data_IF_065014731810
#
_entry.id   IF_065014731810
#
_cell.length_a   1.000
_cell.length_b   1.000
_cell.length_c   1.000
_cell.angle_alpha   90.00
_cell.angle_beta   90.00
_cell.angle_gamma   90.00
#
_symmetry.space_group_name_H-M   'P 1'
#
loop_
_entity.id
_entity.type
_entity.pdbx_description
1 polymer ?
#
# COMPACT_ATOMS: atom_id res chain seq x y z
N UNK A 1 -41.89 6.75 7.26
CA UNK A 1 -40.37 6.33 7.91
C UNK A 1 -39.74 5.98 6.11
N UNK A 2 -38.56 6.67 5.34
CA UNK A 2 -38.11 6.75 4.44
C UNK A 2 -36.88 5.33 4.62
N UNK A 3 -36.61 4.80 2.88
CA UNK A 3 -36.17 3.65 3.07
C UNK A 3 -34.37 3.56 3.11
N UNK A 4 -34.18 2.44 3.75
CA UNK A 4 -32.58 2.65 4.22
C UNK A 4 -31.60 2.64 2.35
N UNK A 5 -31.22 4.24 2.81
CA UNK A 5 -30.50 4.60 1.42
C UNK A 5 -29.30 3.36 1.61
N UNK A 6 -29.20 2.43 0.24
CA UNK A 6 -28.40 1.37 -0.01
C UNK A 6 -26.91 1.83 0.00
N UNK A 7 -26.15 1.56 0.67
CA UNK A 7 -24.79 2.15 0.90
C UNK A 7 -23.99 2.08 -0.62
N UNK A 8 -23.37 3.27 -0.25
CA UNK A 8 -22.44 3.80 -1.74
C UNK A 8 -21.34 3.51 -1.39
N UNK A 9 -20.49 2.69 -2.56
CA UNK A 9 -18.98 1.84 -2.30
C UNK A 9 -17.91 3.10 -2.14
N UNK A 10 -17.46 3.02 -1.20
CA UNK A 10 -16.35 4.22 -0.65
C UNK A 10 -15.18 3.92 -1.32
N UNK A 11 -14.90 3.19 -2.18
CA UNK A 11 -13.52 3.07 -2.80
C UNK A 11 -13.62 2.56 -4.61
N UNK A 12 -12.69 3.31 -5.09
CA UNK A 12 -13.09 3.42 -6.39
C UNK A 12 -11.51 2.23 -7.06
N UNK A 13 -12.21 1.37 -7.81
CA UNK A 13 -10.98 0.90 -8.48
C UNK A 13 -10.01 1.46 -9.77
N UNK A 14 -8.80 0.95 -9.61
CA UNK A 14 -8.08 1.44 -10.99
C UNK A 14 -8.52 1.79 -12.31
N UNK A 15 -8.16 2.49 -12.85
CA UNK A 15 -8.93 2.21 -14.36
C UNK A 15 -8.16 1.75 -15.34
N UNK A 16 -7.18 0.96 -15.11
CA UNK A 16 -6.54 -0.05 -15.83
C UNK A 16 -6.20 -1.26 -14.57
N UNK A 17 -7.13 -1.97 -14.35
CA UNK A 17 -6.66 -3.07 -13.29
C UNK A 17 -5.76 -4.33 -13.59
N UNK A 18 -5.55 -4.65 -14.64
CA UNK A 18 -5.08 -5.74 -15.76
C UNK A 18 -3.39 -4.93 -15.32
N UNK A 19 -2.89 -3.78 -15.63
CA UNK A 19 -1.47 -3.31 -15.37
C UNK A 19 -0.83 -4.32 -14.72
N UNK A 20 0.07 -4.67 -15.01
CA UNK A 20 1.28 -5.53 -14.25
C UNK A 20 1.79 -5.21 -13.51
N UNK A 21 2.79 -3.57 -13.83
CA UNK A 21 2.92 -2.93 -13.06
C UNK A 21 2.68 -2.67 -12.04
N UNK A 22 1.45 -2.02 -11.87
CA UNK A 22 0.14 -1.44 -10.61
C UNK A 22 0.10 -2.68 -9.82
N UNK A 23 -0.54 -4.02 -10.77
CA UNK A 23 -0.21 -5.10 -9.82
C UNK A 23 0.79 -5.32 -8.51
N UNK A 24 1.95 -5.01 -9.25
CA UNK A 24 3.18 -5.80 -8.69
C UNK A 24 3.28 -4.65 -7.58
N UNK A 25 3.08 -3.45 -7.70
CA UNK A 25 3.19 -2.34 -6.38
C UNK A 25 2.03 -2.55 -5.78
N UNK A 26 0.79 -3.14 -6.04
CA UNK A 26 -0.52 -3.43 -5.05
C UNK A 26 -0.20 -4.20 -3.83
N UNK A 27 0.40 -5.46 -4.51
CA UNK A 27 0.86 -6.79 -3.79
C UNK A 27 2.15 -6.44 -3.15
N UNK A 28 3.14 -5.57 -3.06
CA UNK A 28 4.17 -5.43 -2.71
C UNK A 28 3.93 -4.60 -1.45
N UNK A 29 2.90 -3.61 -0.95
CA UNK A 29 2.48 -2.74 -0.37
C UNK A 29 1.11 -3.60 0.61
N UNK A 30 0.56 -4.71 -0.13
CA UNK A 30 -0.45 -5.58 0.62
C UNK A 30 0.64 -6.78 1.07
N UNK A 31 1.86 -6.97 1.03
CA UNK A 31 2.62 -7.98 1.67
C UNK A 31 3.35 -7.09 2.96
N UNK A 32 4.01 -5.98 2.87
CA UNK A 32 4.06 -5.21 3.80
C UNK A 32 3.12 -4.91 4.96
N UNK A 33 1.94 -4.33 4.76
CA UNK A 33 1.06 -4.20 5.65
C UNK A 33 -0.64 -5.24 6.33
N UNK A 34 -0.03 -6.39 5.47
CA UNK A 34 -0.36 -7.35 5.92
C UNK A 34 -2.06 -6.85 5.67
N UNK A 35 -2.14 -6.71 4.00
CA UNK A 35 -3.86 -6.40 3.87
C UNK A 35 -4.28 -7.85 3.65
N UNK A 36 -5.56 -7.98 3.67
CA UNK A 36 -6.08 -9.67 3.32
C UNK A 36 -6.97 -8.75 1.57
N UNK A 37 -7.21 -7.72 1.70
CA UNK A 37 -7.80 -7.60 0.15
C UNK A 37 -7.53 -6.51 -0.62
N UNK A 38 -7.60 -6.34 -1.60
CA UNK A 38 -7.05 -5.24 -2.30
C UNK A 38 -8.11 -3.90 -2.87
N UNK A 39 -9.03 -4.32 -2.02
CA UNK A 39 -10.27 -3.87 -1.04
C UNK A 39 -9.80 -2.39 -0.17
N UNK A 40 -8.85 -3.21 0.40
CA UNK A 40 -8.84 -2.52 1.89
C UNK A 40 -7.60 -1.07 1.45
N UNK A 41 -6.97 -1.37 0.57
CA UNK A 41 -5.66 -0.71 -0.16
C UNK A 41 -6.39 0.18 -1.36
N UNK A 42 -7.58 0.03 -1.93
CA UNK A 42 -8.46 1.11 -2.59
C UNK A 42 -9.30 2.04 -1.55
N UNK A 43 -9.38 1.69 -0.74
CA UNK A 43 -9.81 2.30 0.51
C UNK A 43 -9.25 3.32 0.93
N UNK A 44 -8.14 3.02 0.78
CA UNK A 44 -6.84 4.24 1.32
C UNK A 44 -6.06 5.42 0.07
N UNK A 45 -6.35 4.75 -0.67
CA UNK A 45 -6.07 5.19 -2.24
C UNK A 45 -6.75 6.32 -2.11
N UNK A 46 -8.80 5.41 -2.03
CA UNK A 46 -9.09 6.68 -2.64
C UNK A 46 -9.90 7.65 -1.26
N UNK A 47 -9.45 7.67 -0.25
CA UNK A 47 -9.09 8.69 1.04
C UNK A 47 -7.97 9.63 0.79
N UNK A 48 -7.08 8.35 0.48
CA UNK A 48 -5.92 9.47 0.13
C UNK A 48 -6.26 11.28 -0.90
N UNK A 49 -6.86 10.29 -1.89
CA UNK A 49 -7.62 11.44 -3.17
C UNK A 49 -8.23 12.29 -2.18
N UNK A 50 -9.41 11.88 -1.68
CA UNK A 50 -10.10 12.81 -1.16
C UNK A 50 -9.50 13.94 0.12
N UNK A 51 -8.80 13.64 0.49
CA UNK A 51 -7.20 14.87 1.52
C UNK A 51 -6.94 15.58 0.10
N UNK A 52 -5.96 14.67 -0.38
CA UNK A 52 -5.45 15.83 -1.25
C UNK A 52 -6.17 16.59 -2.25
N UNK A 53 -7.51 16.30 -2.66
CA UNK A 53 -8.47 17.38 -3.47
C UNK A 53 -8.92 18.14 -2.22
N UNK A 54 -9.20 17.87 -1.28
CA UNK A 54 -9.36 19.48 -0.09
C UNK A 54 -8.75 19.91 0.13
N UNK A 55 -6.88 19.78 0.25
CA UNK A 55 -5.94 20.72 -0.01
C UNK A 55 -6.33 21.57 -1.07
N UNK A 56 -5.99 20.85 -2.23
CA UNK A 56 -5.87 21.64 -3.60
C UNK A 56 -7.44 22.24 -3.89
N UNK A 57 -8.19 22.15 -3.36
CA UNK A 57 -9.38 23.05 -3.16
C UNK A 57 -9.45 24.19 -2.59
N UNK A 58 -8.68 23.95 -1.02
CA UNK A 58 -8.27 25.26 -0.21
C UNK A 58 -7.07 26.11 -0.95
N UNK A 59 -6.25 25.43 -1.87
CA UNK A 59 -5.11 26.18 -2.43
C UNK A 59 -5.24 27.45 -3.47
N UNK A 60 -6.99 26.81 -4.40
CA UNK A 60 -7.84 27.69 -5.03
C UNK A 60 -8.78 28.53 -4.42
N UNK A 61 -8.88 28.71 -2.81
CA UNK A 61 -9.90 29.63 -2.71
C UNK A 61 -8.95 30.82 -2.09
N UNK A 62 -9.86 32.32 -1.98
CA UNK A 62 -8.93 33.10 -1.47
C UNK A 62 -8.46 33.32 -0.42
N UNK A 63 -7.43 34.13 0.15
CA UNK A 63 -6.80 34.17 1.29
C UNK A 63 -7.07 34.03 2.51
N UNK A 64 -8.29 34.73 2.70
CA UNK A 64 -9.46 35.01 3.64
C UNK A 64 -10.25 33.63 4.20
N UNK A 65 -10.31 33.03 3.17
CA UNK A 65 -11.55 31.91 3.17
C UNK A 65 -10.11 30.83 3.43
N UNK A 66 -9.32 31.10 3.12
CA UNK A 66 -7.90 29.62 3.15
C UNK A 66 -7.84 30.04 3.85
N UNK A 67 -7.63 30.75 5.28
CA UNK A 67 -6.99 31.27 6.81
C UNK A 67 -8.22 30.33 7.76
N UNK A 68 -9.15 30.67 7.07
CA UNK A 68 -10.36 30.24 8.55
C UNK A 68 -10.26 28.53 7.82
N UNK A 69 -10.33 28.53 6.58
CA UNK A 69 -10.64 26.51 6.42
C UNK A 69 -9.87 25.55 6.85
N UNK A 70 -8.19 25.97 6.49
CA UNK A 70 -7.06 25.36 6.33
C UNK A 70 -6.95 24.89 7.76
N UNK A 71 -6.75 25.59 9.27
CA UNK A 71 -6.87 25.09 10.43
C UNK A 71 -7.51 23.80 10.59
N UNK A 72 -8.54 23.76 10.02
CA UNK A 72 -9.99 22.66 10.03
C UNK A 72 -9.17 21.66 9.79
N UNK A 73 -8.89 21.27 8.54
CA UNK A 73 -8.34 20.71 7.50
C UNK A 73 -6.95 19.87 8.48
N UNK A 74 -5.77 20.85 8.91
CA UNK A 74 -4.88 20.57 9.36
C UNK A 74 -5.32 19.89 10.77
N UNK A 75 -6.09 20.44 11.21
CA UNK A 75 -6.29 19.45 12.88
C UNK A 75 -6.79 18.47 12.70
N UNK A 76 -7.69 18.27 11.82
CA UNK A 76 -8.19 16.61 11.45
C UNK A 76 -7.29 15.89 11.28
N UNK A 77 -6.45 16.25 10.45
CA UNK A 77 -4.87 15.53 9.85
C UNK A 77 -4.33 15.37 10.95
N UNK A 78 -3.69 16.32 11.81
CA UNK A 78 -2.34 15.81 12.96
C UNK A 78 -3.22 14.87 14.15
N UNK A 79 -4.54 15.14 14.05
CA UNK A 79 -5.88 14.27 15.16
C UNK A 79 -5.43 12.45 15.17
N UNK A 80 -4.83 12.27 13.83
CA UNK A 80 -5.18 10.86 13.26
C UNK A 80 -3.73 10.96 13.11
N UNK A 81 -2.52 11.72 13.32
CA UNK A 81 -1.18 11.61 13.07
C UNK A 81 -0.97 11.26 11.85
N UNK A 82 -1.43 11.79 10.67
CA UNK A 82 -1.02 11.79 9.02
C UNK A 82 0.05 13.13 8.84
N UNK A 83 -0.30 14.16 9.63
CA UNK A 83 0.70 15.22 9.40
C UNK A 83 1.30 15.88 10.80
N UNK A 84 2.38 16.31 11.12
CA UNK A 84 2.77 17.12 12.05
C UNK A 84 1.92 18.31 11.77
N UNK A 85 1.69 18.70 13.53
CA UNK A 85 1.31 19.91 14.03
C UNK A 85 1.56 21.69 13.34
N UNK A 86 2.65 21.28 12.77
CA UNK A 86 3.53 22.38 11.58
C UNK A 86 3.27 22.28 10.82
N UNK A 87 3.29 21.60 9.96
CA UNK A 87 2.80 21.16 8.40
C UNK A 87 2.03 22.12 7.94
N UNK A 88 2.80 22.39 6.42
CA UNK A 88 1.89 22.99 5.60
C UNK A 88 0.92 22.29 4.66
N UNK A 89 -0.05 22.76 3.52
CA UNK A 89 -0.99 22.42 2.80
C UNK A 89 -0.15 21.30 1.83
N UNK A 90 1.55 21.85 1.11
CA UNK A 90 2.14 20.83 0.81
C UNK A 90 2.61 19.75 0.99
N UNK A 91 2.57 19.59 2.28
CA UNK A 91 2.93 18.47 2.92
C UNK A 91 1.61 17.43 3.20
N UNK A 92 0.70 17.50 3.14
CA UNK A 92 -0.43 16.96 2.63
C UNK A 92 -0.54 16.99 1.26
N UNK A 93 -0.28 17.29 0.37
CA UNK A 93 -0.11 16.97 -0.92
C UNK A 93 0.97 15.43 -1.49
N UNK A 94 1.75 16.02 -0.38
CA UNK A 94 2.94 14.85 -0.67
C UNK A 94 3.18 13.23 -0.09
N UNK A 95 2.03 13.46 1.26
CA UNK A 95 1.39 12.29 1.65
C UNK A 95 0.95 11.17 0.99
N UNK A 96 2.14 10.11 1.08
CA UNK A 96 1.67 8.42 0.73
C UNK A 96 0.62 7.78 1.26
N UNK A 97 0.36 6.59 0.34
CA UNK A 97 -0.39 5.47 0.80
C UNK A 97 0.16 4.71 1.91
N UNK A 98 1.14 5.22 2.21
CA UNK A 98 2.30 4.02 3.11
C UNK A 98 2.14 4.90 4.61
N UNK A 99 2.07 6.50 4.31
CA UNK A 99 1.25 7.35 5.67
C UNK A 99 0.18 6.99 6.24
N UNK A 100 -0.86 6.81 5.29
CA UNK A 100 -2.23 6.51 5.94
C UNK A 100 -1.78 4.96 6.01
N UNK A 101 -1.40 3.96 5.82
CA UNK A 101 -1.54 2.04 6.40
C UNK A 101 -0.84 2.38 7.49
N UNK A 102 0.64 3.50 7.69
CA UNK A 102 0.59 2.94 9.77
C UNK A 102 0.19 3.70 10.40
N UNK A 103 -0.99 4.29 10.30
CA UNK A 103 -1.62 4.94 11.14
C UNK A 103 -2.88 3.50 11.36
N UNK A 104 -2.97 2.96 10.97
CA UNK A 104 -4.10 1.34 11.35
C UNK A 104 -3.78 0.70 12.36
N UNK A 105 -4.77 0.24 13.37
CA UNK A 105 -4.21 -0.03 14.37
C UNK A 105 -3.38 -1.89 14.02
N UNK A 106 -3.85 -2.28 13.53
CA UNK A 106 -2.86 -3.20 12.90
C UNK A 106 -1.05 -3.07 12.76
N UNK A 107 -0.95 -2.20 12.09
CA UNK A 107 0.61 -1.40 11.72
C UNK A 107 0.42 -0.69 12.84
N UNK A 108 0.41 -0.34 13.83
CA UNK A 108 0.54 0.04 15.16
C UNK A 108 0.90 -0.94 16.04
N UNK A 109 0.17 -2.08 16.19
CA UNK A 109 0.53 -3.46 17.06
C UNK A 109 1.36 -3.59 16.57
N UNK A 110 1.75 -3.82 15.09
CA UNK A 110 3.01 -4.75 14.84
C UNK A 110 4.24 -4.10 14.76
N UNK A 111 4.28 -2.73 15.33
CA UNK A 111 5.39 -1.82 15.43
C UNK A 111 5.66 -1.46 16.80
N UNK A 112 4.76 -1.50 17.91
CA UNK A 112 4.84 -1.28 18.89
C UNK A 112 4.88 -2.64 19.99
N UNK A 113 4.77 -3.72 19.62
CA UNK A 113 5.21 -4.83 19.96
C UNK A 113 5.24 -6.16 19.25
N UNK A 114 6.30 -5.50 18.26
CA UNK A 114 7.56 -6.10 17.59
C UNK A 114 6.95 -7.69 16.96
N UNK A 115 5.78 -7.50 16.96
CA UNK A 115 5.56 -8.74 15.88
C UNK A 115 5.59 -9.21 14.84
N UNK A 116 6.64 -10.46 14.76
CA UNK A 116 7.78 -11.13 13.10
C UNK A 116 6.76 -10.85 12.25
N UNK A 117 5.34 -11.00 11.86
CA UNK A 117 4.82 -10.80 10.65
C UNK A 117 3.45 -10.00 10.82
N UNK A 118 3.04 -8.49 9.89
CA UNK A 118 2.18 -7.78 9.94
C UNK A 118 0.75 -9.00 9.93
N UNK A 119 0.46 -9.96 9.58
CA UNK A 119 -0.76 -10.94 9.59
C UNK A 119 -0.96 -11.23 10.93
N UNK A 120 1.06 -11.68 12.05
CA UNK A 120 0.26 -12.13 13.38
C UNK A 120 -0.36 -11.26 14.20
N UNK A 121 0.12 -9.84 14.22
CA UNK A 121 -0.48 -8.33 14.41
C UNK A 121 -1.92 -8.59 14.23
N UNK A 122 -2.52 -8.56 13.23
CA UNK A 122 -4.02 -8.85 12.59
C UNK A 122 -3.90 -10.03 12.99
N UNK A 123 -3.95 -11.43 13.23
CA UNK A 123 -4.81 -11.91 13.94
C UNK A 123 -4.87 -11.91 15.62
N UNK A 124 -4.24 -11.26 16.25
CA UNK A 124 -4.38 -10.61 17.77
C UNK A 124 -4.73 -9.37 17.66
N UNK A 125 -5.23 -8.66 16.72
CA UNK A 125 -6.11 -7.83 16.76
C UNK A 125 -7.48 -8.70 16.76
N UNK A 126 -7.92 -9.22 15.41
CA UNK A 126 -8.91 -9.43 15.51
C UNK A 126 -9.47 -10.76 16.22
N UNK A 127 -8.59 -11.86 16.99
CA UNK A 127 -9.14 -12.13 18.27
C UNK A 127 -9.60 -11.22 19.64
N UNK A 128 -8.98 -10.04 19.49
CA UNK A 128 -9.43 -9.51 20.95
C UNK A 128 -8.47 -9.04 21.38
N UNK A 129 -7.30 -9.62 21.34
CA UNK A 129 -5.82 -9.45 21.98
C UNK A 129 -5.75 -8.09 22.29
N UNK A 130 -6.62 -7.13 21.87
CA UNK A 130 -5.84 -5.74 21.57
C UNK A 130 -6.56 -4.88 22.77
N UNK A 131 -6.47 -4.00 23.42
CA UNK A 131 -7.15 -2.49 24.28
C UNK A 131 -6.93 -1.22 23.49
N UNK A 132 -7.74 -0.30 23.83
CA UNK A 132 -7.26 0.88 23.70
C UNK A 132 -8.18 1.80 24.86
N UNK A 133 -7.02 2.03 25.66
CA UNK A 133 -7.52 2.40 27.15
C UNK A 133 -7.95 0.97 27.53
N UNK A 134 -9.59 0.86 28.00
CA UNK A 134 -10.25 0.28 28.54
C UNK A 134 -11.27 -0.75 27.40
N UNK A 135 -11.33 -0.49 26.80
CA UNK A 135 -12.07 -1.41 25.30
C UNK A 135 -11.13 -1.81 24.03
N UNK A 136 -11.92 -3.36 24.19
CA UNK A 136 -11.14 -4.11 23.11
C UNK A 136 -11.49 -3.74 21.96
N UNK A 137 -10.75 -3.62 21.26
CA UNK A 137 -11.23 -3.38 19.53
C UNK A 137 -10.21 -4.58 18.74
N UNK A 138 -11.77 -5.10 17.63
CA UNK A 138 -10.81 -6.51 17.04
C UNK A 138 -11.28 -5.58 15.98
N UNK A 139 -11.09 -4.34 14.95
CA UNK A 139 -11.24 -4.27 13.95
C UNK A 139 -9.89 -3.69 13.19
N UNK A 140 -8.98 -4.50 12.40
CA UNK A 140 -7.99 -4.08 12.23
C UNK A 140 -7.39 -2.82 11.32
N UNK A 141 -8.57 -2.64 10.52
CA UNK A 141 -8.68 -0.94 9.61
C UNK A 141 -9.13 0.24 10.67
N UNK A 142 -9.53 -0.05 11.96
CA UNK A 142 -9.33 1.23 13.03
C UNK A 142 -7.85 2.42 12.92
N UNK A 143 -7.99 3.42 12.79
CA UNK A 143 -7.38 4.31 12.59
C UNK A 143 -7.24 4.82 13.99
N UNK A 144 -6.09 4.62 14.55
CA UNK A 144 -5.88 5.33 16.04
C UNK A 144 -4.74 6.40 15.55
N UNK A 145 -5.90 7.44 16.86
CA UNK A 145 -5.56 9.18 16.88
C UNK A 145 -4.22 9.04 17.84
N UNK A 146 -3.30 10.33 17.55
CA UNK A 146 -1.88 10.30 18.03
C UNK A 146 -2.30 10.59 19.62
N UNK A 147 -3.46 10.44 20.42
CA UNK A 147 -4.12 10.51 21.61
C UNK A 147 -4.07 9.36 22.25
N UNK A 148 -4.43 8.19 21.53
CA UNK A 148 -4.68 6.63 21.65
C UNK A 148 -3.79 5.74 21.52
N UNK A 149 -2.30 6.37 20.67
CA UNK A 149 -1.26 5.89 20.59
C UNK A 149 -0.80 5.02 22.10
N UNK A 150 -0.34 5.84 22.80
CA UNK A 150 0.21 5.21 23.86
C UNK A 150 -0.51 4.35 24.96
N UNK A 151 -1.67 4.28 24.53
CA UNK A 151 -2.91 3.70 25.42
C UNK A 151 -3.54 2.44 24.80
N UNK A 152 -2.60 1.90 23.91
CA UNK A 152 -2.55 0.86 22.61
C UNK A 152 -2.16 -0.51 23.75
N UNK A 153 -2.54 -1.22 24.11
CA UNK A 153 -2.07 -2.61 25.17
C UNK A 153 -2.26 -3.56 24.79
N UNK A 154 -1.68 -5.08 25.14
CA UNK A 154 -2.28 -6.41 24.95
C UNK A 154 -3.47 -6.29 26.04
N UNK A 155 -4.15 -7.65 25.77
CA UNK A 155 -4.99 -7.72 27.45
C UNK A 155 -3.63 -8.77 27.71
N UNK A 156 -4.17 -8.77 29.60
CA UNK A 156 -3.38 -9.83 30.35
C UNK A 156 -3.71 -11.30 29.56
N UNK A 157 -4.71 -11.58 29.33
CA UNK A 157 -4.90 -13.25 28.98
C UNK A 157 -4.16 -13.37 27.58
N UNK A 158 -3.82 -12.52 27.29
CA UNK A 158 -3.70 -12.77 25.89
C UNK A 158 -2.23 -13.68 25.39
N UNK A 159 -2.03 -15.03 25.08
CA UNK A 159 -1.10 -16.14 24.63
C UNK A 159 -0.24 -14.92 23.87
N UNK A 160 -0.10 -14.00 23.34
CA UNK A 160 1.12 -13.03 22.67
C UNK A 160 1.44 -12.49 23.85
N UNK A 161 1.33 -12.49 24.79
CA UNK A 161 2.55 -11.82 26.16
C UNK A 161 3.59 -13.18 26.07
N UNK A 162 3.28 -14.43 26.09
CA UNK A 162 3.90 -15.75 26.18
C UNK A 162 5.30 -15.60 25.28
N UNK A 163 4.72 -15.33 24.14
CA UNK A 163 5.31 -15.62 22.91
C UNK A 163 6.12 -14.18 22.73
N UNK A 164 5.83 -13.09 22.20
CA UNK A 164 6.86 -11.82 23.20
C UNK A 164 7.67 -11.84 23.99
N UNK A 165 7.23 -12.47 25.51
CA UNK A 165 8.48 -12.59 26.43
C UNK A 165 9.78 -13.83 26.00
N UNK A 166 9.46 -14.58 25.07
CA UNK A 166 10.47 -15.56 25.06
C UNK A 166 11.53 -14.86 24.29
N UNK A 167 12.65 -15.07 24.37
CA UNK A 167 13.92 -14.86 23.48
C UNK A 167 13.76 -15.84 22.34
N UNK A 168 14.41 -15.21 21.10
CA UNK A 168 14.31 -15.66 19.70
C UNK A 168 15.20 -16.83 20.10
N UNK A 169 16.00 -17.54 20.77
CA UNK A 169 16.67 -18.49 21.08
C UNK A 169 16.45 -19.57 20.96
N UNK A 170 15.09 -19.96 21.35
CA UNK A 170 14.37 -21.15 21.41
C UNK A 170 12.93 -21.26 20.26
N UNK A 171 12.85 -20.55 19.34
CA UNK A 171 12.35 -20.63 18.02
C UNK A 171 13.41 -21.44 17.16
N UNK A 172 13.64 -22.82 16.86
CA UNK A 172 14.44 -23.37 16.63
C UNK A 172 14.81 -22.63 15.05
N UNK A 173 15.41 -22.72 14.55
CA UNK A 173 16.21 -22.16 12.88
C UNK A 173 15.07 -23.47 12.36
N UNK A 174 14.40 -23.09 11.25
CA UNK A 174 13.75 -23.89 10.24
C UNK A 174 15.17 -24.67 9.90
N UNK A 175 15.27 -26.03 10.19
CA UNK A 175 16.23 -26.91 9.73
C UNK A 175 15.55 -26.50 8.18
N UNK A 176 16.68 -25.74 7.17
CA UNK A 176 16.71 -26.08 5.75
C UNK A 176 17.04 -27.27 5.52
N UNK A 177 15.98 -28.36 5.45
CA UNK A 177 16.32 -29.74 4.87
C UNK A 177 16.50 -29.48 2.88
N UNK A 178 18.26 -29.65 2.94
CA UNK A 178 18.86 -29.85 1.46
C UNK A 178 17.89 -30.82 1.11
N UNK A 179 16.64 -30.11 0.31
CA UNK A 179 16.18 -31.26 -0.84
C UNK A 179 17.11 -30.81 -2.03
N UNK A 180 18.05 -31.75 -1.62
CA UNK A 180 18.86 -32.31 -3.15
C UNK A 180 18.01 -32.35 -4.25
N UNK A 181 18.17 -31.68 -5.01
CA UNK A 181 17.53 -31.72 -6.33
C UNK A 181 18.39 -32.97 -6.80
N UNK A 182 17.70 -33.82 -7.16
CA UNK A 182 18.63 -34.94 -8.65
C UNK A 182 19.13 -33.83 -9.89
N UNK A 183 20.15 -33.38 -9.92
CA UNK A 183 19.88 -33.29 -11.35
C UNK A 183 20.74 -34.51 -11.94
N UNK A 184 19.92 -34.77 -12.93
CA UNK A 184 20.02 -36.04 -13.53
C UNK A 184 19.30 -35.32 -15.14
N UNK A 185 20.61 -34.83 -15.88
CA UNK A 185 20.46 -34.67 -17.62
C UNK A 185 20.59 -35.95 -17.97
N UNK A 186 20.04 -36.17 -19.18
CA UNK A 186 20.19 -37.09 -20.27
C UNK A 186 20.69 -36.09 -21.01
N UNK A 187 22.00 -35.85 -21.33
CA UNK A 187 22.69 -35.15 -23.05
C UNK A 187 21.68 -36.24 -23.85
N UNK A 188 21.44 -35.25 -24.83
CA UNK A 188 20.86 -35.76 -25.77
C UNK A 188 22.07 -34.88 -26.92
N UNK A 189 22.98 -35.34 -27.45
CA UNK A 189 23.88 -34.95 -28.71
C UNK A 189 22.55 -34.42 -29.87
N UNK A 190 22.15 -33.57 -29.88
CA UNK A 190 22.08 -33.74 -31.70
C UNK A 190 22.80 -32.70 -32.44
N UNK A 191 23.25 -33.34 -33.47
CA UNK A 191 24.70 -33.03 -34.48
C UNK A 191 24.39 -31.79 -35.43
N UNK A 192 25.19 -30.85 -35.45
CA UNK A 192 25.02 -29.74 -36.45
C UNK A 192 24.99 -30.60 -37.86
N UNK A 193 23.77 -29.52 -38.41
CA UNK A 193 24.12 -29.40 -39.92
C UNK A 193 24.01 -27.77 -40.55
N UNK A 194 24.48 -27.58 -41.07
CA UNK A 194 24.08 -26.32 -41.42
C UNK A 194 24.31 -26.51 -43.10
N UNK A 195 23.51 -25.82 -43.89
CA UNK A 195 23.57 -25.07 -45.05
C UNK A 195 23.66 -24.04 -45.23
N UNK A 196 24.28 -22.98 -45.81
CA UNK A 196 24.83 -21.74 -46.16
C UNK A 196 23.87 -21.61 -47.64
N UNK A 197 23.46 -20.46 -47.83
CA UNK A 197 22.92 -20.25 -49.26
C UNK A 197 22.88 -18.21 -48.81
N UNK A 198 23.75 -18.28 -49.79
CA UNK A 198 24.11 -16.75 -50.69
C UNK A 198 22.90 -15.89 -50.96
N UNK A 199 22.34 -14.98 -50.63
CA UNK A 199 21.57 -13.90 -52.12
C UNK A 199 21.64 -12.51 -51.82
N UNK A 200 22.68 -11.85 -52.61
CA UNK A 200 22.52 -11.06 -52.55
C UNK A 200 21.83 -9.66 -52.14
N UNK A 201 22.59 -8.43 -51.83
CA UNK A 201 22.35 -6.97 -51.99
C UNK A 201 21.85 -6.63 -53.04
N UNK A 202 20.66 -5.66 -52.76
CA UNK A 202 20.10 -5.41 -53.89
C UNK A 202 19.43 -3.92 -53.37
N UNK A 203 19.98 -2.38 -53.16
CA UNK A 203 19.41 -1.37 -52.99
C UNK A 203 19.56 -0.75 -54.52
N UNK A 204 18.38 0.28 -54.59
CA UNK A 204 18.67 1.81 -55.17
C UNK A 204 17.41 2.46 -54.60
N UNK A 205 18.41 3.57 -54.40
CA UNK A 205 17.80 5.07 -55.08
C UNK A 205 16.65 5.60 -54.63
N UNK A 206 16.77 6.98 -54.37
CA UNK A 206 16.63 8.17 -53.67
C UNK A 206 15.22 8.82 -55.12
N UNK A 207 14.21 9.23 -54.29
CA UNK A 207 13.66 10.16 -55.04
C UNK A 207 12.82 11.32 -54.51
N UNK A 208 13.57 12.25 -54.62
CA UNK A 208 13.20 13.52 -53.79
C UNK A 208 12.37 14.04 -54.53
N UNK A 209 10.88 14.66 -54.46
CA UNK A 209 10.25 15.77 -54.97
C UNK A 209 9.76 16.23 -53.53
N UNK A 210 9.95 18.33 -54.18
CA UNK A 210 9.82 19.05 -53.23
C UNK A 210 8.37 19.64 -53.31
N UNK A 211 8.03 21.07 -52.52
CA UNK A 211 6.67 21.23 -52.15
C UNK A 211 6.13 22.05 -53.59
N UNK A 212 4.98 22.28 -53.26
CA UNK A 212 4.04 23.29 -54.04
C UNK A 212 3.12 23.97 -53.22
N UNK A 213 3.48 24.95 -53.57
CA UNK A 213 2.21 26.08 -52.72
C UNK A 213 1.03 26.50 -53.57
N UNK A 214 -0.10 26.15 -52.72
CA UNK A 214 -0.86 27.61 -53.31
C UNK A 214 -2.15 27.38 -52.58
N UNK A 215 -2.54 28.46 -51.96
CA UNK A 215 -4.10 29.58 -51.87
C UNK A 215 -5.22 28.98 -52.76
N UNK A 216 -5.91 29.00 -51.57
CA UNK A 216 -7.10 29.78 -51.82
C UNK A 216 -8.17 30.16 -50.68
#
# INVERSE_FOLDING_TARGET
>A
MGDTKNFRRVWKKPKRPLNFDLKMDELKILGTFGLKTKRELWKTRTELSRVRNQARSLLALSQDVREQKEPILMNSLSKVGYVQSDATLDDVLNLEINDLLGRRLQTIVQKKFYFKTPYQARQAVSHGHVLIGDQIVNIPSYLVKVDEEDKVKLTSESVFNEILSKPESDLGSPETENIEIPTEAPAEEVKAEAPAEEVKAEAPAEEKVTPEKSSN
#
